data_IF_967714801349
#
_entry.id   IF_967714801349
#
_cell.length_a   1.000
_cell.length_b   1.000
_cell.length_c   1.000
_cell.angle_alpha   90.00
_cell.angle_beta   90.00
_cell.angle_gamma   90.00
#
_symmetry.space_group_name_H-M   'P 1'
#
loop_
_entity.id
_entity.type
_entity.pdbx_description
1 polymer ?
#
# COMPACT_ATOMS: atom_id res chain seq x y z
N UNK A 1 -23.59 29.09 -3.23
CA UNK A 1 -23.90 27.69 -3.57
C UNK A 1 -22.29 27.09 -3.67
N UNK A 2 -21.96 26.30 -2.85
CA UNK A 2 -21.00 26.06 -2.25
C UNK A 2 -20.76 24.66 -3.05
N UNK A 3 -19.60 24.10 -3.57
CA UNK A 3 -19.67 23.19 -4.73
C UNK A 3 -18.32 22.31 -4.21
N UNK A 4 -18.61 21.12 -3.56
CA UNK A 4 -17.66 20.20 -3.08
C UNK A 4 -17.41 19.13 -3.45
N UNK A 5 -16.78 18.70 -4.11
CA UNK A 5 -16.26 17.30 -4.58
C UNK A 5 -15.93 16.28 -3.91
N UNK A 6 -16.57 14.97 -3.58
CA UNK A 6 -15.94 14.04 -3.24
C UNK A 6 -15.69 13.10 -4.25
N UNK A 7 -14.26 11.99 -4.06
CA UNK A 7 -13.83 10.90 -4.56
C UNK A 7 -13.93 9.58 -3.47
N UNK A 8 -14.17 8.73 -3.94
CA UNK A 8 -14.52 7.82 -2.70
C UNK A 8 -13.71 6.75 -3.61
N UNK A 9 -13.16 5.88 -3.04
CA UNK A 9 -12.22 4.35 -3.55
C UNK A 9 -12.80 2.91 -2.55
N UNK A 10 -13.16 1.90 -3.33
CA UNK A 10 -13.09 1.13 -2.45
C UNK A 10 -12.80 -0.05 -2.94
N UNK A 11 -11.49 -0.57 -2.53
CA UNK A 11 -10.80 -1.67 -2.94
C UNK A 11 -10.75 -2.88 -2.15
N UNK A 12 -11.53 -3.98 -3.09
CA UNK A 12 -12.41 -5.19 -2.42
C UNK A 12 -11.15 -6.69 -2.73
N UNK A 13 -9.97 -6.65 -1.83
CA UNK A 13 -10.14 -7.83 -1.83
C UNK A 13 -8.90 -8.31 -3.23
N UNK A 14 -7.50 -9.33 -3.22
CA UNK A 14 -7.36 -10.07 -3.54
C UNK A 14 -7.81 -11.43 -4.93
N UNK A 15 -7.63 -11.50 -5.85
CA UNK A 15 -7.80 -12.51 -6.71
C UNK A 15 -7.91 -13.92 -5.83
N UNK A 16 -8.41 -14.93 -5.74
CA UNK A 16 -8.58 -16.11 -5.33
C UNK A 16 -7.39 -17.15 -5.87
N UNK A 17 -7.08 -17.66 -4.92
CA UNK A 17 -6.99 -17.52 -3.30
C UNK A 17 -5.79 -17.74 -3.34
N UNK A 18 -5.53 -17.07 -2.96
CA UNK A 18 -4.47 -15.98 -1.66
C UNK A 18 -4.59 -16.18 -0.08
N UNK A 19 -5.66 -16.56 0.12
CA UNK A 19 -5.98 -17.12 1.77
C UNK A 19 -7.01 -17.58 1.94
N UNK A 20 -6.61 -18.73 2.88
CA UNK A 20 -7.18 -19.92 3.13
C UNK A 20 -8.02 -19.27 4.01
N UNK A 21 -9.86 -19.54 4.01
CA UNK A 21 -10.71 -18.71 4.82
C UNK A 21 -10.69 -18.65 6.46
N UNK A 22 -9.92 -19.85 6.64
CA UNK A 22 -9.68 -20.52 8.36
C UNK A 22 -8.45 -20.71 8.45
N UNK A 23 -7.29 -19.59 7.82
CA UNK A 23 -5.84 -19.90 8.20
C UNK A 23 -5.85 -18.17 9.21
N UNK A 24 -7.03 -17.71 9.34
CA UNK A 24 -6.32 -16.14 10.13
C UNK A 24 -6.16 -16.54 11.81
N UNK A 25 -5.14 -15.99 11.88
CA UNK A 25 -4.33 -16.39 13.41
C UNK A 25 -3.63 -15.07 13.58
N UNK A 26 -4.00 -14.60 15.17
CA UNK A 26 -3.67 -13.58 15.71
C UNK A 26 -2.18 -13.37 16.06
N UNK A 27 -1.59 -12.68 15.68
CA UNK A 27 -0.57 -12.16 15.54
C UNK A 27 -0.21 -11.00 15.94
N UNK A 28 1.33 -10.71 16.44
CA UNK A 28 1.84 -8.98 16.76
C UNK A 28 1.93 -8.35 15.72
N UNK A 29 1.88 -7.09 15.82
CA UNK A 29 1.63 -5.99 14.88
C UNK A 29 2.45 -5.06 15.21
N UNK A 30 3.94 -4.68 14.54
CA UNK A 30 4.54 -3.50 15.70
C UNK A 30 4.15 -2.46 15.05
N UNK A 31 3.66 -1.33 16.16
CA UNK A 31 3.28 -0.07 15.74
C UNK A 31 4.49 0.78 16.09
N UNK A 32 5.63 0.51 16.45
CA UNK A 32 6.47 1.09 16.98
C UNK A 32 8.08 -0.29 17.02
N UNK A 33 9.09 0.22 17.75
CA UNK A 33 10.05 -0.71 17.99
C UNK A 33 10.29 -1.70 19.53
N UNK A 34 9.23 -0.91 20.14
CA UNK A 34 8.73 -1.61 21.53
C UNK A 34 6.86 -2.11 21.72
N UNK A 35 6.32 -1.64 20.38
CA UNK A 35 5.14 -1.93 20.64
C UNK A 35 4.45 -2.54 19.70
N UNK A 36 3.71 -3.63 20.47
CA UNK A 36 2.95 -4.24 19.20
C UNK A 36 1.69 -4.18 20.05
N UNK A 37 0.82 -5.12 18.90
CA UNK A 37 -0.88 -5.07 19.31
C UNK A 37 -0.91 -6.23 18.49
N UNK A 38 -2.17 -6.92 19.16
CA UNK A 38 -2.39 -8.58 18.72
C UNK A 38 -3.35 -8.55 17.62
N UNK A 39 -3.04 -8.79 16.37
CA UNK A 39 -4.57 -8.49 15.57
C UNK A 39 -4.50 -9.46 14.95
N UNK A 40 -5.31 -9.85 13.98
CA UNK A 40 -5.91 -10.66 12.86
C UNK A 40 -5.09 -10.89 11.92
N UNK A 41 -4.39 -12.08 11.52
CA UNK A 41 -3.53 -12.02 10.24
C UNK A 41 -4.16 -12.68 9.27
N UNK A 42 -3.88 -12.87 8.14
CA UNK A 42 -4.05 -14.24 7.31
C UNK A 42 -2.69 -14.61 6.52
N UNK A 43 -2.62 -15.79 6.26
CA UNK A 43 -1.59 -16.38 6.32
C UNK A 43 -2.10 -17.66 5.08
N UNK A 44 -0.62 -17.45 4.06
CA UNK A 44 -0.64 -18.03 2.95
C UNK A 44 0.75 -18.56 2.47
N UNK A 45 0.48 -19.70 1.85
CA UNK A 45 1.90 -19.79 1.10
C UNK A 45 1.90 -20.25 -0.26
N UNK A 46 2.22 -19.30 -1.46
CA UNK A 46 2.38 -19.16 -2.70
C UNK A 46 3.63 -18.61 -3.23
N UNK A 47 3.31 -18.69 -4.65
CA UNK A 47 4.64 -18.08 -5.20
C UNK A 47 4.23 -16.44 -5.57
N UNK A 48 4.99 -16.31 -5.13
CA UNK A 48 4.71 -14.28 -5.46
C UNK A 48 6.03 -13.58 -5.60
N UNK A 49 5.33 -12.66 -6.91
CA UNK A 49 6.49 -11.67 -7.14
C UNK A 49 6.71 -11.06 -6.22
N UNK A 50 8.38 -11.15 -5.59
CA UNK A 50 9.08 -10.66 -4.38
C UNK A 50 10.17 -9.79 -4.55
N UNK A 51 10.98 -9.04 -4.22
CA UNK A 51 12.26 -8.54 -4.27
C UNK A 51 12.45 -7.64 -3.05
N UNK A 52 13.57 -7.83 -2.49
CA UNK A 52 14.28 -7.47 -1.36
C UNK A 52 15.34 -6.75 -1.78
N UNK A 53 15.27 -4.93 -1.42
CA UNK A 53 16.32 -3.97 -1.76
C UNK A 53 17.03 -4.04 -0.51
N UNK A 54 18.02 -4.66 -0.58
CA UNK A 54 19.28 -3.94 0.34
C UNK A 54 19.73 -3.00 0.57
N UNK A 55 19.63 -1.58 -0.12
CA UNK A 55 19.87 -0.57 0.34
C UNK A 55 19.15 0.57 1.28
N UNK A 56 17.36 -0.06 0.72
CA UNK A 56 16.36 0.74 1.50
C UNK A 56 16.21 -0.39 3.08
N UNK A 57 16.54 -1.61 2.97
CA UNK A 57 15.82 -2.68 3.81
C UNK A 57 14.86 -2.44 3.85
N UNK A 58 14.25 -2.44 2.78
CA UNK A 58 12.71 -3.32 2.69
C UNK A 58 12.19 -4.46 1.39
N UNK A 59 11.90 -5.01 1.65
CA UNK A 59 10.60 -6.04 0.86
C UNK A 59 9.88 -5.34 -0.06
N UNK A 60 9.70 -5.66 -1.23
CA UNK A 60 8.53 -5.69 -2.05
C UNK A 60 7.99 -6.60 -2.68
N UNK A 61 6.22 -6.90 -2.34
CA UNK A 61 5.67 -7.83 -2.67
C UNK A 61 4.65 -7.46 -4.09
N UNK A 62 4.24 -7.85 -4.70
CA UNK A 62 3.54 -7.14 -5.81
C UNK A 62 1.97 -8.51 -5.29
N UNK A 63 0.85 -8.22 -5.62
CA UNK A 63 0.10 -8.86 -5.19
C UNK A 63 -1.49 -8.24 -6.64
N UNK A 64 -1.86 -9.20 -7.67
CA UNK A 64 -2.33 -8.57 -8.79
C UNK A 64 -3.90 -9.05 -7.89
N UNK A 65 -4.37 -8.02 -8.83
CA UNK A 65 -5.96 -7.72 -8.96
C UNK A 65 -6.45 -8.48 -10.10
N UNK A 66 -7.95 -8.97 -9.72
CA UNK A 66 -8.38 -9.09 -11.28
C UNK A 66 -8.57 -7.64 -12.08
N UNK A 67 -8.66 -7.59 -13.55
CA UNK A 67 -8.74 -6.43 -14.15
C UNK A 67 -7.65 -5.58 -14.95
N UNK A 68 -6.52 -6.68 -14.44
CA UNK A 68 -4.84 -5.85 -14.76
C UNK A 68 -4.22 -4.80 -13.74
N UNK A 69 -4.79 -4.90 -12.72
CA UNK A 69 -4.45 -3.89 -11.55
C UNK A 69 -3.58 -4.91 -10.48
N UNK A 70 -2.56 -4.26 -10.08
CA UNK A 70 -2.13 -4.95 -9.17
C UNK A 70 -1.84 -4.02 -7.68
N UNK A 71 -1.37 -4.57 -6.88
CA UNK A 71 -1.16 -3.85 -5.65
C UNK A 71 0.67 -4.05 -5.74
N UNK A 72 1.28 -2.76 -5.08
CA UNK A 72 2.65 -2.81 -4.72
C UNK A 72 2.76 -2.98 -3.17
N UNK A 73 2.92 -3.88 -2.20
CA UNK A 73 3.18 -3.83 -0.63
C UNK A 73 5.22 -3.30 -0.62
N UNK A 74 4.87 -2.31 -0.01
CA UNK A 74 6.99 -2.37 0.82
C UNK A 74 6.85 -2.42 1.98
N UNK A 75 7.54 -3.06 2.61
CA UNK A 75 8.02 -3.42 4.08
C UNK A 75 9.11 -3.06 4.32
N UNK A 76 9.09 -2.51 5.22
CA UNK A 76 10.91 -1.85 6.13
C UNK A 76 10.94 -3.20 6.55
N UNK A 77 12.33 -3.36 6.85
CA UNK A 77 12.62 -4.85 7.75
C UNK A 77 12.66 -4.15 9.36
N UNK A 78 12.82 -3.17 9.50
CA UNK A 78 12.96 -2.71 10.58
C UNK A 78 11.45 -1.72 10.89
N UNK A 79 10.84 -2.27 12.69
CA UNK A 79 9.44 -1.59 13.00
C UNK A 79 9.16 -0.02 12.73
N UNK A 80 10.24 0.62 13.05
CA UNK A 80 10.61 1.69 12.97
C UNK A 80 10.86 2.77 11.65
N UNK A 81 11.01 1.53 10.73
CA UNK A 81 11.74 1.51 9.28
C UNK A 81 10.75 2.60 8.79
N UNK A 82 9.78 2.40 9.05
CA UNK A 82 8.75 3.82 7.85
C UNK A 82 8.75 5.20 7.56
N UNK A 83 9.25 5.75 8.65
CA UNK A 83 9.74 7.21 8.23
C UNK A 83 10.63 7.53 7.08
N UNK A 84 11.63 6.56 7.31
CA UNK A 84 12.77 6.56 6.39
C UNK A 84 12.52 6.04 5.41
N UNK A 85 11.81 4.54 5.10
CA UNK A 85 11.22 4.54 3.97
C UNK A 85 10.60 5.41 3.15
N UNK A 86 9.44 6.37 3.54
CA UNK A 86 8.63 7.05 3.10
C UNK A 86 9.42 8.31 2.60
N UNK A 87 10.46 8.65 3.27
CA UNK A 87 11.44 9.85 3.09
C UNK A 87 12.24 9.64 1.91
N UNK A 88 12.30 8.77 0.90
CA UNK A 88 13.34 8.03 0.44
C UNK A 88 12.43 7.26 -1.12
N UNK A 89 11.47 6.94 -0.82
CA UNK A 89 10.26 6.73 -1.83
C UNK A 89 10.03 7.54 -2.64
N UNK A 90 10.57 7.20 -4.24
CA UNK A 90 9.58 7.76 -5.46
C UNK A 90 9.80 6.84 -6.65
N UNK A 91 8.16 7.35 -7.18
CA UNK A 91 8.04 6.81 -8.30
C UNK A 91 9.03 5.88 -8.95
N UNK A 92 10.50 6.43 -9.26
CA UNK A 92 11.43 5.74 -10.56
C UNK A 92 11.57 4.93 -9.72
N UNK A 93 12.32 4.68 -8.28
CA UNK A 93 12.69 3.86 -7.08
C UNK A 93 11.55 2.29 -7.35
N UNK A 94 10.26 2.92 -6.85
CA UNK A 94 9.66 1.84 -7.02
C UNK A 94 9.35 0.83 -8.38
N UNK A 95 9.26 1.88 -9.51
CA UNK A 95 9.17 1.24 -10.78
C UNK A 95 10.60 0.47 -11.11
N UNK A 96 11.62 1.13 -10.24
CA UNK A 96 12.91 0.31 -11.05
C UNK A 96 12.80 -1.11 -9.63
N UNK A 97 12.34 -1.36 -8.77
CA UNK A 97 12.43 -2.32 -7.76
C UNK A 97 10.92 -3.40 -8.22
N UNK A 98 9.95 -3.27 -8.94
CA UNK A 98 9.11 -3.50 -9.56
C UNK A 98 10.05 -4.80 -10.83
N UNK A 99 10.62 -3.86 -11.49
CA UNK A 99 11.57 -4.98 -12.77
C UNK A 99 12.58 -6.01 -12.38
N UNK A 100 12.36 -5.85 -10.68
CA UNK A 100 13.90 -6.41 -10.09
C UNK A 100 12.76 -7.75 -9.73
N UNK A 101 11.41 -7.80 -9.40
CA UNK A 101 10.88 -9.02 -8.62
C UNK A 101 11.22 -10.19 -9.03
N UNK A 102 11.15 -11.04 -8.56
CA UNK A 102 10.61 -12.41 -9.32
C UNK A 102 9.97 -13.40 -8.57
N UNK A 103 9.83 -14.30 -8.79
CA UNK A 103 8.24 -15.23 -8.84
C UNK A 103 9.05 -15.95 -7.43
N UNK A 104 9.03 -16.29 -6.11
CA UNK A 104 9.31 -17.26 -4.94
C UNK A 104 8.06 -17.22 -4.20
N UNK A 105 8.35 -18.44 -3.58
CA UNK A 105 7.77 -19.13 -2.85
C UNK A 105 8.10 -18.51 -1.69
N UNK A 106 6.75 -17.79 -0.99
CA UNK A 106 7.29 -17.16 0.37
C UNK A 106 5.85 -17.32 1.15
N UNK A 107 5.87 -17.53 2.19
CA UNK A 107 4.67 -17.64 3.42
C UNK A 107 4.52 -16.09 3.54
N UNK A 108 3.49 -15.63 3.99
CA UNK A 108 2.59 -14.07 3.60
C UNK A 108 2.02 -14.11 4.86
N UNK A 109 1.89 -13.17 5.35
CA UNK A 109 0.95 -12.67 6.60
C UNK A 109 0.20 -11.13 6.71
N UNK A 110 -0.47 -11.08 6.30
CA UNK A 110 -1.60 -9.85 6.07
C UNK A 110 -2.02 -9.45 7.30
N UNK A 111 -2.24 -7.90 7.43
CA UNK A 111 -3.12 -7.59 8.65
C UNK A 111 -4.36 -8.21 8.18
N UNK A 112 -6.13 -8.41 8.61
CA UNK A 112 -6.59 -8.84 8.30
C UNK A 112 -7.55 -7.70 8.64
N UNK A 113 -7.62 -6.30 7.83
CA UNK A 113 -8.31 -5.03 8.57
C UNK A 113 -8.92 -4.40 7.37
N UNK A 114 -9.64 -3.87 7.30
CA UNK A 114 -10.46 -2.56 6.77
C UNK A 114 -9.95 -1.51 6.93
N UNK A 115 -9.48 -0.58 6.37
CA UNK A 115 -8.58 0.73 6.42
C UNK A 115 -9.73 1.74 5.33
N UNK A 116 -10.45 2.74 6.39
CA UNK A 116 -11.15 3.48 6.09
C UNK A 116 -10.71 5.10 6.26
N UNK A 117 -10.52 5.59 5.34
CA UNK A 117 -9.46 7.02 5.61
C UNK A 117 -10.30 8.02 4.47
N UNK A 118 -10.84 9.38 5.53
CA UNK A 118 -11.31 10.28 5.23
C UNK A 118 -10.17 11.30 4.59
N UNK A 119 -9.64 11.81 3.94
CA UNK A 119 -9.28 13.22 4.05
C UNK A 119 -9.49 14.14 3.05
N UNK A 120 -9.07 15.45 3.99
CA UNK A 120 -9.58 16.34 3.30
C UNK A 120 -8.37 17.27 2.40
N UNK A 121 -8.26 17.43 1.12
CA UNK A 121 -7.28 17.86 0.62
C UNK A 121 -7.43 19.56 -0.24
N UNK A 122 -7.32 19.68 0.65
CA UNK A 122 -8.35 21.42 0.73
C UNK A 122 -7.03 22.59 0.67
N UNK A 123 -6.32 21.98 2.01
CA UNK A 123 -5.12 22.64 2.63
C UNK A 123 -3.88 22.23 1.77
N UNK A 124 -4.01 21.02 1.02
CA UNK A 124 -2.76 20.48 0.59
C UNK A 124 -2.72 21.31 -0.87
N UNK A 125 -3.99 21.08 -1.58
CA UNK A 125 -4.29 21.70 -3.03
C UNK A 125 -3.65 23.48 -3.05
N UNK A 126 -4.47 23.74 -2.23
CA UNK A 126 -3.94 25.30 -2.01
C UNK A 126 -2.45 26.02 -1.89
N UNK A 127 -1.65 24.55 -1.41
CA UNK A 127 -0.62 24.90 -1.52
C UNK A 127 0.45 24.22 -2.67
N UNK A 128 0.03 23.59 -3.20
CA UNK A 128 0.62 23.20 -4.78
C UNK A 128 0.37 23.56 -5.61
N UNK A 129 -0.90 24.61 -6.05
CA UNK A 129 -1.38 25.54 -6.78
C UNK A 129 -2.55 26.66 -6.43
N UNK A 130 -1.97 27.77 -5.77
CA UNK A 130 -3.35 28.52 -5.48
C UNK A 130 -4.14 29.38 -6.72
N UNK A 131 -3.43 29.44 -8.15
CA UNK A 131 -3.98 30.13 -8.76
C UNK A 131 -5.28 29.19 -9.97
N UNK A 132 -5.47 28.19 -9.50
CA UNK A 132 -6.50 27.00 -10.11
C UNK A 132 -7.48 26.41 -9.29
N UNK A 133 -7.88 26.98 -8.07
CA UNK A 133 -8.57 26.89 -7.19
C UNK A 133 -9.98 27.59 -7.18
N UNK A 134 -9.95 28.21 -8.09
CA UNK A 134 -11.89 28.63 -8.25
C UNK A 134 -12.04 28.99 -9.81
N UNK A 135 -11.32 28.07 -10.89
CA UNK A 135 -12.00 27.14 -11.79
C UNK A 135 -12.27 25.96 -12.19
N UNK A 136 -13.05 25.50 -11.37
CA UNK A 136 -13.75 24.12 -11.46
C UNK A 136 -14.04 24.31 -12.93
N UNK A 137 -13.52 23.88 -13.98
CA UNK A 137 -13.65 23.12 -14.92
C UNK A 137 -13.49 21.74 -15.27
N UNK A 138 -14.35 20.58 -15.21
CA UNK A 138 -14.19 19.22 -15.20
C UNK A 138 -12.79 18.73 -15.36
N UNK A 139 -12.32 17.92 -14.42
CA UNK A 139 -11.28 16.87 -14.52
C UNK A 139 -11.53 15.75 -14.75
N UNK A 140 -11.47 15.77 -16.02
CA UNK A 140 -11.44 14.26 -17.12
C UNK A 140 -10.15 13.61 -16.24
N UNK A 141 -10.70 12.73 -15.19
CA UNK A 141 -9.62 11.95 -14.84
C UNK A 141 -9.14 10.85 -15.65
N UNK A 142 -7.82 10.94 -16.15
CA UNK A 142 -6.93 10.15 -16.20
C UNK A 142 -6.75 8.95 -14.96
N UNK A 143 -6.98 7.35 -15.48
CA UNK A 143 -6.27 6.63 -14.42
C UNK A 143 -4.57 6.43 -14.06
N UNK A 144 -4.39 6.66 -13.44
CA UNK A 144 -2.57 6.53 -12.95
C UNK A 144 -3.10 5.92 -11.34
N UNK A 145 -3.50 4.82 -11.74
CA UNK A 145 -3.19 3.57 -10.25
C UNK A 145 -1.48 3.31 -10.23
N UNK A 146 -1.31 3.88 -8.92
CA UNK A 146 0.03 4.15 -7.93
C UNK A 146 -0.46 4.13 -6.48
N UNK A 147 -1.27 3.34 -6.00
CA UNK A 147 -1.78 4.04 -4.75
C UNK A 147 -0.55 2.55 -4.01
N UNK A 148 0.58 2.38 -3.41
CA UNK A 148 1.59 2.32 -2.36
C UNK A 148 1.24 1.92 -1.14
N UNK A 149 0.82 0.86 -0.34
CA UNK A 149 0.23 0.17 0.82
C UNK A 149 1.54 -0.19 1.55
N UNK A 150 1.95 0.48 2.74
CA UNK A 150 3.30 -0.28 3.04
C UNK A 150 2.72 -0.87 4.25
N UNK A 151 2.65 -2.37 4.65
CA UNK A 151 2.54 -3.29 5.70
C UNK A 151 4.02 -3.56 6.57
N UNK A 152 3.71 -3.77 7.79
CA UNK A 152 4.80 -4.22 8.74
C UNK A 152 4.60 -5.79 8.66
N UNK A 153 5.51 -6.66 8.30
CA UNK A 153 5.69 -7.75 8.19
C UNK A 153 6.48 -8.77 8.34
N UNK A 154 7.20 -9.67 9.24
CA UNK A 154 8.01 -10.65 9.78
C UNK A 154 7.76 -11.96 9.83
#
# INVERSE_FOLDING_TARGET
MDLVGVSGMYLRGFSQPVFWRYATVFREFWTGPNKSIRIPMLHTQADFLTYRHPELRAGFLVLHYPEGMFLVVVVPEEADGLPRLEAVLTPQLVNRSLNLTKARRTLLAIPKMILDQTRDYTEILEHVNPSKTSQTRYLHGEYVSNTLYTFCIH
#
